data_IF_400296314783
#
_entry.id   IF_400296314783
#
_cell.length_a   1.000
_cell.length_b   1.000
_cell.length_c   1.000
_cell.angle_alpha   90.00
_cell.angle_beta   90.00
_cell.angle_gamma   90.00
#
_symmetry.space_group_name_H-M   'P 1'
#
loop_
_entity.id
_entity.type
_entity.pdbx_description
1 polymer ?
#
# COMPACT_ATOMS: atom_id res chain seq x y z
N UNK A 1 -26.85 8.70 -3.26
CA UNK A 1 -25.16 9.66 -3.59
C UNK A 1 -25.39 11.31 -3.28
N UNK A 2 -26.50 11.63 -3.10
CA UNK A 2 -26.58 13.07 -2.94
C UNK A 2 -26.02 13.49 -1.21
N UNK A 3 -25.19 14.08 -1.24
CA UNK A 3 -24.49 14.43 0.54
C UNK A 3 -23.35 13.57 0.86
N UNK A 4 -23.57 11.71 0.37
CA UNK A 4 -22.40 11.23 0.42
C UNK A 4 -20.88 11.37 0.13
N UNK A 5 -21.06 11.79 -1.38
CA UNK A 5 -19.61 11.60 -2.07
C UNK A 5 -18.96 13.09 -1.66
N UNK A 6 -19.72 14.17 -1.46
CA UNK A 6 -19.51 15.12 -1.04
C UNK A 6 -18.38 15.36 0.58
N UNK A 7 -19.76 14.32 1.40
CA UNK A 7 -18.99 14.28 2.87
C UNK A 7 -17.72 13.65 2.81
N UNK A 8 -17.38 12.26 1.95
CA UNK A 8 -16.18 11.66 2.21
C UNK A 8 -15.19 12.36 1.48
N UNK A 9 -15.51 13.19 0.60
CA UNK A 9 -14.34 14.35 -0.15
C UNK A 9 -13.91 15.38 1.01
N UNK A 10 -14.82 15.78 1.80
CA UNK A 10 -14.68 16.89 2.72
C UNK A 10 -13.70 16.14 3.78
N UNK A 11 -14.22 15.20 4.04
CA UNK A 11 -13.85 14.19 5.04
C UNK A 11 -11.86 13.95 4.72
N UNK A 12 -12.12 13.72 3.58
CA UNK A 12 -10.33 12.94 2.82
C UNK A 12 -9.68 14.37 3.20
N UNK A 13 -10.28 16.00 2.46
CA UNK A 13 -9.53 16.58 2.28
C UNK A 13 -9.24 17.60 4.09
N UNK A 14 -9.95 16.94 5.09
CA UNK A 14 -9.68 17.35 6.56
C UNK A 14 -8.48 16.70 7.01
N UNK A 15 -8.22 15.25 6.25
CA UNK A 15 -7.35 14.18 7.15
C UNK A 15 -5.95 14.30 5.92
N UNK A 16 -6.02 15.37 4.75
CA UNK A 16 -4.92 15.64 4.54
C UNK A 16 -4.30 16.35 4.47
N UNK A 17 -5.14 17.64 4.94
CA UNK A 17 -5.00 19.27 5.69
C UNK A 17 -4.17 18.65 7.05
N UNK A 18 -4.72 17.94 7.93
CA UNK A 18 -4.55 17.70 8.97
C UNK A 18 -2.60 17.01 9.00
N UNK A 19 -2.52 15.76 7.90
CA UNK A 19 -1.30 15.31 7.79
C UNK A 19 -0.33 15.96 7.56
N UNK A 20 -0.47 17.77 7.09
CA UNK A 20 0.89 18.62 6.52
C UNK A 20 0.87 19.83 8.16
N UNK A 21 0.46 19.36 8.91
CA UNK A 21 0.15 20.17 10.28
C UNK A 21 0.70 18.93 11.38
N UNK A 22 1.12 17.89 11.29
CA UNK A 22 1.92 16.61 12.20
C UNK A 22 3.05 15.63 11.71
N UNK A 23 2.92 15.88 10.15
CA UNK A 23 4.01 15.37 10.18
C UNK A 23 5.14 15.76 9.79
N UNK A 24 6.37 15.03 9.46
CA UNK A 24 7.96 15.12 8.70
C UNK A 24 8.06 14.96 7.75
N UNK A 25 7.73 15.89 7.39
CA UNK A 25 8.35 16.45 5.63
C UNK A 25 10.03 16.78 6.12
N UNK A 26 10.41 16.12 4.83
CA UNK A 26 11.68 16.18 4.71
C UNK A 26 12.23 17.52 4.98
N UNK A 27 13.30 17.95 4.74
CA UNK A 27 13.81 19.59 5.04
C UNK A 27 15.13 19.44 4.27
N UNK A 28 15.38 21.12 4.14
CA UNK A 28 16.37 21.11 2.50
C UNK A 28 15.55 21.15 1.23
N UNK A 29 13.69 21.34 1.58
CA UNK A 29 13.24 21.30 0.10
C UNK A 29 12.34 22.29 -0.07
N UNK A 30 11.55 22.38 -0.95
CA UNK A 30 10.73 23.70 -1.25
C UNK A 30 9.68 23.67 -0.17
N UNK A 31 9.32 22.23 0.19
CA UNK A 31 8.51 22.59 1.69
C UNK A 31 8.15 23.36 2.88
N UNK A 32 9.93 23.83 2.65
CA UNK A 32 9.99 24.61 4.19
C UNK A 32 10.26 25.90 3.51
N UNK A 33 10.09 26.38 2.36
CA UNK A 33 10.16 27.55 1.31
C UNK A 33 8.81 27.71 1.24
N UNK A 34 7.23 27.11 1.23
CA UNK A 34 5.96 27.08 1.47
C UNK A 34 5.85 28.09 2.62
N UNK A 35 5.19 29.57 3.01
CA UNK A 35 5.04 30.32 3.75
C UNK A 35 3.79 29.60 4.52
N UNK A 36 2.76 29.29 4.15
CA UNK A 36 1.92 28.66 4.79
C UNK A 36 2.07 27.27 5.63
N UNK A 37 2.93 26.47 4.93
CA UNK A 37 3.59 25.30 6.05
C UNK A 37 4.44 25.31 6.95
N UNK A 38 5.11 26.73 6.50
CA UNK A 38 5.61 27.28 7.59
C UNK A 38 5.35 27.63 8.84
N UNK A 39 4.20 28.60 8.70
CA UNK A 39 3.52 28.97 9.67
C UNK A 39 2.83 27.68 10.38
N UNK A 40 1.84 26.97 9.70
CA UNK A 40 1.38 26.29 10.32
C UNK A 40 2.04 25.37 11.28
N UNK A 41 3.46 25.10 11.01
CA UNK A 41 4.07 23.79 11.73
C UNK A 41 5.18 24.81 12.63
N UNK A 42 5.10 25.86 12.47
CA UNK A 42 5.54 26.56 13.86
C UNK A 42 4.52 27.95 14.94
N UNK A 43 3.06 26.88 14.50
CA UNK A 43 2.34 27.43 15.63
C UNK A 43 2.62 26.76 16.86
N UNK A 44 1.61 27.33 17.50
CA UNK A 44 1.98 26.22 18.99
C UNK A 44 1.72 25.40 19.26
N UNK A 45 0.45 24.60 18.70
CA UNK A 45 -0.20 23.66 18.62
C UNK A 45 -0.27 23.22 17.17
N UNK A 46 0.81 22.93 16.44
CA UNK A 46 0.84 22.16 15.18
C UNK A 46 0.13 20.59 15.32
N UNK A 47 0.61 19.95 16.00
CA UNK A 47 0.17 18.43 16.45
C UNK A 47 -1.44 18.61 16.74
N UNK A 48 -1.35 19.29 17.63
CA UNK A 48 -2.91 19.16 17.98
C UNK A 48 -3.79 19.57 17.10
N UNK A 49 -3.77 20.47 16.24
CA UNK A 49 -4.51 20.74 15.40
C UNK A 49 -4.70 19.78 14.06
N UNK A 50 -3.44 19.05 13.79
CA UNK A 50 -3.09 18.19 12.56
C UNK A 50 -4.29 16.74 13.29
N UNK A 51 -4.00 16.93 13.98
CA UNK A 51 -4.64 15.66 14.82
C UNK A 51 -6.33 15.89 15.34
N UNK A 52 -6.91 16.85 15.54
CA UNK A 52 -8.22 17.38 15.32
C UNK A 52 -8.69 17.51 14.02
N UNK A 53 -8.28 17.60 12.88
CA UNK A 53 -8.82 17.47 11.43
C UNK A 53 -8.55 16.73 10.79
N UNK A 54 -7.54 15.49 11.58
CA UNK A 54 -7.51 13.95 11.10
C UNK A 54 -9.06 13.27 11.57
N UNK A 55 -8.94 13.78 12.90
CA UNK A 55 -10.08 12.61 13.66
C UNK A 55 -11.54 13.45 12.75
N UNK A 56 -11.68 14.36 13.10
CA UNK A 56 -12.87 14.83 12.41
C UNK A 56 -13.29 14.96 10.94
N UNK A 57 -11.96 14.44 10.51
CA UNK A 57 -12.06 14.34 8.61
C UNK A 57 -12.12 12.31 8.79
N UNK A 58 -11.71 12.07 9.33
CA UNK A 58 -12.09 10.49 9.33
C UNK A 58 -13.59 9.93 10.10
N UNK A 59 -13.72 11.10 10.80
CA UNK A 59 -15.48 10.58 11.67
C UNK A 59 -16.30 10.84 9.86
N UNK A 60 -16.14 12.15 9.58
CA UNK A 60 -16.91 12.50 7.93
C UNK A 60 -16.78 11.13 6.96
N UNK A 61 -15.24 10.98 6.86
CA UNK A 61 -14.90 9.68 5.90
C UNK A 61 -16.42 8.26 6.30
N UNK A 62 -15.83 8.08 7.64
CA UNK A 62 -16.59 6.91 8.21
C UNK A 62 -18.00 7.49 7.84
N UNK A 63 -18.35 8.07 8.46
CA UNK A 63 -20.18 8.88 8.18
C UNK A 63 -20.31 8.38 6.84
N UNK A 64 -19.88 8.69 5.73
CA UNK A 64 -19.99 8.73 4.54
C UNK A 64 -19.94 7.26 3.81
N UNK A 65 -19.03 6.53 4.16
CA UNK A 65 -18.37 5.31 4.13
C UNK A 65 -20.07 4.08 4.67
N UNK A 66 -20.12 4.99 5.43
CA UNK A 66 -21.33 3.99 6.13
C UNK A 66 -22.91 4.20 6.06
N UNK A 67 -23.05 5.57 5.05
CA UNK A 67 -24.62 6.18 4.40
C UNK A 67 -24.31 5.20 2.95
N UNK A 68 -22.63 5.28 2.16
CA UNK A 68 -22.78 4.77 0.96
C UNK A 68 -23.02 3.13 1.36
N UNK A 69 -22.69 2.51 2.06
CA UNK A 69 -22.93 0.87 2.12
C UNK A 69 -24.33 0.99 2.38
N UNK A 70 -25.20 1.63 3.20
CA UNK A 70 -26.78 1.72 3.44
C UNK A 70 -27.02 1.62 1.85
N UNK A 71 -26.81 2.87 0.88
CA UNK A 71 -27.80 3.06 -0.19
C UNK A 71 -27.33 2.46 -1.57
N UNK A 72 -26.20 1.25 -1.43
CA UNK A 72 -26.41 0.39 -2.63
C UNK A 72 -26.34 -0.62 -2.49
N UNK A 73 -26.60 -1.44 -1.14
CA UNK A 73 -27.43 -2.52 -0.87
C UNK A 73 -28.30 -2.99 -1.70
N UNK A 74 -28.69 -3.55 -2.66
CA UNK A 74 -29.79 -4.87 -3.80
C UNK A 74 -29.81 -3.92 -4.74
N UNK A 75 -28.40 -2.60 -4.92
CA UNK A 75 -29.02 -1.84 -6.68
C UNK A 75 -27.58 -2.61 -7.23
N UNK A 76 -28.34 -2.71 -8.76
CA UNK A 76 -27.92 -2.90 -10.13
C UNK A 76 -26.49 -2.45 -10.17
N UNK A 77 -26.32 -1.22 -10.09
CA UNK A 77 -25.22 -0.24 -10.24
C UNK A 77 -24.09 0.13 -9.06
N UNK A 78 -24.55 -0.82 -8.37
CA UNK A 78 -24.11 -0.67 -6.57
C UNK A 78 -22.08 -1.13 -6.67
N UNK A 79 -21.91 -1.70 -7.63
CA UNK A 79 -20.11 -1.35 -7.83
C UNK A 79 -19.61 -0.29 -8.65
N UNK A 80 -20.36 0.46 -9.49
CA UNK A 80 -20.01 1.18 -10.01
C UNK A 80 -20.05 2.40 -8.95
N UNK A 81 -21.29 2.64 -8.66
CA UNK A 81 -21.12 3.93 -7.47
C UNK A 81 -20.07 3.69 -6.19
N UNK A 82 -19.97 2.43 -5.92
CA UNK A 82 -18.95 2.54 -4.76
C UNK A 82 -17.44 2.56 -5.41
N UNK A 83 -17.12 2.38 -6.38
CA UNK A 83 -15.86 3.06 -7.53
C UNK A 83 -15.94 4.39 -7.56
N UNK A 84 -16.85 5.44 -7.43
CA UNK A 84 -17.13 6.63 -8.02
C UNK A 84 -16.85 7.31 -6.51
N UNK A 85 -17.72 6.97 -5.71
CA UNK A 85 -16.77 7.07 -4.52
C UNK A 85 -15.67 6.76 -3.80
N UNK A 86 -15.25 5.54 -3.43
CA UNK A 86 -14.00 5.72 -3.84
C UNK A 86 -13.15 6.44 -4.29
N UNK A 87 -13.49 6.77 -5.83
CA UNK A 87 -12.11 7.53 -6.44
C UNK A 87 -11.83 8.66 -5.78
N UNK A 88 -13.30 9.60 -5.92
CA UNK A 88 -14.03 10.58 -5.27
C UNK A 88 -13.09 10.91 -3.80
N UNK A 89 -13.33 10.34 -3.11
CA UNK A 89 -12.37 10.08 -1.90
C UNK A 89 -11.06 10.26 -1.51
N UNK A 90 -10.47 8.85 -2.24
CA UNK A 90 -8.96 8.62 -2.56
C UNK A 90 -8.21 9.73 -3.17
N UNK A 91 -9.12 11.18 -4.10
CA UNK A 91 -8.32 11.80 -4.99
C UNK A 91 -7.70 13.29 -3.95
N UNK A 92 -8.10 13.64 -2.63
CA UNK A 92 -7.85 14.08 -1.96
C UNK A 92 -6.22 13.75 -1.43
N UNK A 93 -6.35 12.49 -0.74
CA UNK A 93 -5.41 11.77 -0.26
C UNK A 93 -3.93 11.80 -1.14
N UNK A 94 -4.50 11.63 -2.32
CA UNK A 94 -3.01 12.05 -3.16
C UNK A 94 -2.07 13.23 -2.70
N UNK A 95 -3.11 14.11 -2.52
CA UNK A 95 -1.88 15.61 -2.13
C UNK A 95 -1.50 15.32 -0.47
N UNK A 96 -1.58 14.51 0.13
CA UNK A 96 -1.31 14.55 1.53
C UNK A 96 -0.02 13.86 1.48
N UNK A 97 0.57 14.45 2.47
CA UNK A 97 2.29 13.69 3.10
C UNK A 97 1.67 12.70 3.64
N UNK A 98 2.62 11.30 3.41
CA UNK A 98 2.15 10.12 4.38
C UNK A 98 1.42 10.47 6.09
N UNK A 99 0.68 9.55 5.93
CA UNK A 99 -0.23 10.25 6.64
C UNK A 99 -0.29 8.86 8.41
N UNK A 100 -0.10 9.66 9.14
CA UNK A 100 0.04 8.83 10.35
C UNK A 100 1.08 7.59 11.08
N UNK A 101 2.00 7.73 9.57
CA UNK A 101 3.45 6.58 10.06
C UNK A 101 4.34 7.58 8.79
N UNK A 102 5.65 7.32 9.20
CA UNK A 102 6.68 7.96 7.91
C UNK A 102 7.48 6.84 6.95
N UNK A 103 6.72 6.33 6.96
CA UNK A 103 6.67 4.80 6.12
C UNK A 103 7.22 5.31 4.81
N UNK A 104 5.76 6.24 4.08
CA UNK A 104 6.12 7.22 3.55
C UNK A 104 7.94 7.63 2.63
N UNK A 105 8.21 8.13 3.53
CA UNK A 105 9.58 8.67 3.53
C UNK A 105 10.18 7.12 3.62
N UNK A 106 10.45 6.51 4.44
CA UNK A 106 11.35 5.35 4.42
C UNK A 106 11.65 4.49 2.94
N UNK A 107 10.40 4.79 1.95
CA UNK A 107 9.95 3.89 1.01
C UNK A 107 11.05 4.84 -0.21
N UNK A 108 10.72 5.94 -0.12
CA UNK A 108 11.72 7.00 -0.48
C UNK A 108 13.24 7.04 -0.58
N UNK A 109 13.50 6.67 0.93
CA UNK A 109 14.47 6.76 1.15
C UNK A 109 15.56 5.44 0.28
N UNK A 110 14.94 4.69 1.00
CA UNK A 110 15.25 2.59 0.43
C UNK A 110 15.00 2.68 -0.95
N UNK A 111 14.27 3.55 -1.98
CA UNK A 111 14.53 3.18 -3.14
C UNK A 111 15.91 4.45 -3.45
N UNK A 112 16.03 5.51 -2.73
CA UNK A 112 17.07 6.17 -3.35
C UNK A 112 18.54 5.60 -3.43
N UNK A 113 18.38 4.62 -2.01
CA UNK A 113 19.38 4.00 -2.34
C UNK A 113 20.11 2.85 -3.42
N UNK A 114 18.73 2.18 -3.59
CA UNK A 114 18.50 1.01 -4.91
C UNK A 114 18.84 1.82 -6.11
N UNK A 115 18.67 3.27 -6.51
CA UNK A 115 18.52 3.96 -7.64
C UNK A 115 19.98 4.57 -7.66
N UNK A 116 20.55 4.43 -6.69
CA UNK A 116 22.50 4.76 -6.85
C UNK A 116 23.42 3.42 -6.61
N UNK A 117 22.18 2.36 -6.81
CA UNK A 117 23.29 1.67 -6.67
C UNK A 117 23.54 0.73 -5.17
N UNK A 118 23.44 1.71 -4.46
CA UNK A 118 23.42 0.92 -2.83
C UNK A 118 22.51 0.04 -2.63
N UNK A 119 22.53 -1.40 -2.29
CA UNK A 119 21.68 -2.49 -1.83
C UNK A 119 21.22 -1.85 -0.27
N UNK A 120 19.62 -1.48 -0.11
CA UNK A 120 18.44 -1.19 0.86
C UNK A 120 19.35 -1.92 2.21
N UNK A 121 19.96 -3.35 1.67
CA UNK A 121 20.06 -5.00 2.55
C UNK A 121 21.24 -4.37 3.22
N UNK A 122 22.05 -3.43 2.93
CA UNK A 122 23.78 -3.35 3.47
C UNK A 122 23.42 -1.94 3.63
N UNK A 123 23.47 -0.77 3.13
CA UNK A 123 23.07 0.50 3.20
C UNK A 123 21.69 1.05 4.07
N UNK A 124 22.18 1.65 4.76
CA UNK A 124 20.81 2.62 5.36
C UNK A 124 20.43 3.81 5.16
N UNK A 125 18.79 4.37 5.70
CA UNK A 125 18.82 5.71 4.95
C UNK A 125 19.79 6.60 5.70
N UNK A 126 20.19 6.82 6.61
CA UNK A 126 21.54 7.27 7.04
C UNK A 126 22.53 7.84 5.95
N UNK A 127 22.98 6.82 5.09
CA UNK A 127 23.90 7.38 4.47
C UNK A 127 23.23 8.51 2.89
N UNK A 128 22.01 8.64 3.22
CA UNK A 128 21.46 9.51 1.66
C UNK A 128 21.69 11.25 2.43
N UNK A 129 21.49 12.38 1.40
CA UNK A 129 21.79 13.69 1.46
C UNK A 129 20.47 14.02 2.88
N UNK A 130 20.45 14.71 3.74
CA UNK A 130 19.24 15.72 4.52
C UNK A 130 17.82 15.45 3.52
N UNK A 131 17.53 15.94 2.42
CA UNK A 131 16.49 15.94 1.97
C UNK A 131 15.99 14.77 1.86
N UNK A 132 16.52 13.63 1.72
CA UNK A 132 16.54 12.47 1.35
C UNK A 132 16.03 10.99 2.88
N UNK A 133 16.77 11.66 3.65
CA UNK A 133 16.64 10.81 4.64
C UNK A 133 15.66 11.67 6.39
N UNK A 134 15.84 12.68 5.93
CA UNK A 134 14.78 13.96 7.00
C UNK A 134 13.58 13.47 7.45
N UNK A 135 12.77 12.86 6.52
CA UNK A 135 11.62 12.41 6.82
C UNK A 135 11.12 11.71 7.34
N UNK A 136 12.61 10.13 7.31
CA UNK A 136 12.23 9.15 7.77
C UNK A 136 12.35 8.91 8.88
N UNK A 137 11.65 8.15 9.37
CA UNK A 137 11.51 7.98 11.12
C UNK A 137 12.58 7.89 11.59
N UNK A 138 13.02 7.98 13.44
CA UNK A 138 14.63 7.69 13.77
C UNK A 138 14.86 6.14 13.72
N UNK A 139 13.88 5.06 14.27
CA UNK A 139 13.92 3.39 14.44
C UNK A 139 14.18 3.35 12.69
N UNK A 140 13.61 3.91 11.42
CA UNK A 140 14.03 3.57 10.37
C UNK A 140 15.85 3.94 9.98
N UNK A 141 15.85 5.02 9.74
CA UNK A 141 16.97 5.45 9.66
C UNK A 141 18.49 4.97 9.66
N UNK A 142 18.72 3.91 10.47
CA UNK A 142 19.76 3.12 10.80
C UNK A 142 19.57 1.56 10.30
N UNK A 143 18.50 1.12 9.87
CA UNK A 143 17.59 0.08 9.76
C UNK A 143 18.02 -0.42 8.14
N UNK A 144 18.42 -1.29 8.36
CA UNK A 144 18.51 -1.71 6.87
C UNK A 144 16.95 -2.35 6.35
N UNK A 145 16.40 -2.04 4.93
CA UNK A 145 15.69 -2.21 4.33
C UNK A 145 14.98 -3.51 4.91
N UNK A 146 13.69 -3.62 5.51
CA UNK A 146 12.98 -5.38 5.21
C UNK A 146 12.21 -5.55 4.46
N UNK A 147 11.83 -4.94 3.42
CA UNK A 147 11.34 -4.88 2.16
C UNK A 147 11.81 -5.71 1.26
N UNK A 148 10.92 -6.18 -0.04
CA UNK A 148 11.38 -7.29 -0.51
C UNK A 148 11.85 -6.37 -2.01
N UNK A 149 12.36 -7.38 -3.16
CA UNK A 149 13.05 -6.35 -4.14
C UNK A 149 12.45 -5.64 -4.91
N UNK A 150 11.45 -5.82 -4.79
CA UNK A 150 10.07 -5.43 -5.91
C UNK A 150 10.20 -4.18 -5.45
N UNK A 151 9.42 -4.28 -4.58
CA UNK A 151 9.03 -2.30 -3.64
C UNK A 151 10.20 -1.43 -3.50
N UNK A 152 11.69 -1.90 -3.56
CA UNK A 152 13.05 -1.51 -3.84
C UNK A 152 13.39 -0.85 -5.12
N UNK A 153 13.31 -1.89 -5.89
CA UNK A 153 13.73 -1.65 -7.61
C UNK A 153 12.62 -0.16 -8.33
N UNK A 154 11.68 -0.51 -7.42
CA UNK A 154 10.16 0.42 -7.82
C UNK A 154 10.65 2.14 -7.35
N UNK A 155 11.06 2.44 -6.58
CA UNK A 155 11.67 3.83 -5.74
C UNK A 155 12.61 4.18 -6.24
N UNK A 156 13.68 2.87 -6.89
CA UNK A 156 14.81 2.85 -7.31
C UNK A 156 14.93 3.53 -9.44
N UNK A 157 13.73 2.86 -9.85
CA UNK A 157 13.53 3.55 -11.15
C UNK A 157 13.50 4.93 -11.42
N UNK A 158 12.80 5.32 -10.02
CA UNK A 158 12.65 7.18 -10.59
C UNK A 158 13.54 7.96 -9.86
N UNK A 159 13.96 7.23 -8.98
CA UNK A 159 15.18 7.84 -7.82
C UNK A 159 16.46 7.74 -8.87
N UNK A 160 16.61 7.55 -10.03
CA UNK A 160 17.24 7.70 -11.05
C UNK A 160 17.34 8.87 -12.12
N UNK A 161 16.14 9.19 -11.74
CA UNK A 161 15.43 10.36 -12.72
C UNK A 161 15.78 11.91 -11.80
N UNK A 162 15.19 11.40 -10.28
CA UNK A 162 14.67 13.23 -9.58
C UNK A 162 15.66 12.67 -8.50
N UNK A 163 15.79 13.52 -7.69
CA UNK A 163 16.37 13.44 -6.30
C UNK A 163 15.48 14.34 -5.13
N UNK A 164 14.37 14.58 -6.27
CA UNK A 164 13.14 15.45 -5.16
C UNK A 164 12.27 14.40 -4.32
N UNK A 165 12.42 14.66 -3.11
CA UNK A 165 11.39 13.84 -2.33
C UNK A 165 10.08 13.33 -2.38
N UNK A 166 9.53 14.35 -2.95
CA UNK A 166 8.11 14.62 -3.53
C UNK A 166 7.79 14.44 -4.55
N UNK A 167 8.33 13.61 -5.23
CA UNK A 167 8.46 13.94 -6.98
C UNK A 167 8.58 11.82 -6.36
N UNK A 168 9.13 11.23 -6.20
CA UNK A 168 9.72 10.39 -5.55
C UNK A 168 8.70 9.85 -4.83
N UNK A 169 7.70 10.34 -3.95
CA UNK A 169 6.85 9.81 -3.07
C UNK A 169 5.65 10.04 -4.02
N UNK A 170 5.12 10.93 -5.20
CA UNK A 170 4.10 10.57 -5.76
C UNK A 170 4.71 10.05 -6.81
N UNK A 171 5.82 9.21 -7.01
CA UNK A 171 5.44 8.09 -8.04
C UNK A 171 5.22 6.40 -7.31
N UNK A 172 5.14 6.79 -6.10
CA UNK A 172 4.85 5.25 -4.87
C UNK A 172 2.99 5.68 -4.89
N UNK A 173 2.64 6.75 -4.85
CA UNK A 173 1.26 7.05 -5.37
C UNK A 173 0.64 6.10 -6.52
N UNK A 174 1.46 5.83 -7.31
CA UNK A 174 0.88 5.12 -8.49
C UNK A 174 0.77 4.00 -8.16
N UNK A 175 1.85 3.43 -7.58
CA UNK A 175 1.38 1.78 -7.18
C UNK A 175 0.32 1.98 -5.82
N UNK A 176 -0.26 3.11 -5.12
CA UNK A 176 -1.27 2.75 -4.60
C UNK A 176 -2.53 2.97 -5.41
N UNK A 177 -2.44 3.78 -6.01
CA UNK A 177 -3.78 4.00 -7.16
C UNK A 177 -4.15 2.64 -7.85
N UNK A 178 -2.91 2.06 -8.82
CA UNK A 178 -3.12 0.99 -9.08
C UNK A 178 -3.34 -0.23 -8.53
N UNK A 179 -3.46 -0.30 -7.08
CA UNK A 179 -3.55 -1.02 -6.54
C UNK A 179 -4.98 -1.26 -5.62
N UNK A 180 -5.37 0.06 -5.35
CA UNK A 180 -6.59 0.27 -5.40
C UNK A 180 -7.65 -0.38 -6.49
N UNK A 181 -7.17 0.27 -7.44
CA UNK A 181 -7.33 -0.13 -8.76
C UNK A 181 -7.93 -1.84 -9.12
N UNK A 182 -7.10 -2.59 -8.63
CA UNK A 182 -6.62 -3.64 -8.56
C UNK A 182 -7.38 -4.31 -7.44
N UNK A 183 -7.84 -4.09 -6.14
CA UNK A 183 -8.94 -4.40 -5.32
C UNK A 183 -10.22 -3.80 -6.29
N UNK A 184 -10.33 -2.56 -6.50
CA UNK A 184 -12.04 -2.44 -7.25
C UNK A 184 -11.97 -3.76 -8.53
N UNK A 185 -11.03 -4.07 -8.97
CA UNK A 185 -11.20 -5.21 -10.14
C UNK A 185 -11.24 -6.65 -9.43
N UNK A 186 -10.77 -6.91 -8.46
CA UNK A 186 -10.47 -7.89 -8.17
C UNK A 186 -12.11 -8.67 -6.91
N UNK A 187 -12.12 -7.65 -5.68
CA UNK A 187 -12.87 -7.65 -4.66
C UNK A 187 -14.81 -8.29 -5.01
N UNK A 188 -15.08 -7.88 -6.60
CA UNK A 188 -16.39 -8.33 -6.35
C UNK A 188 -16.30 -9.32 -7.31
N UNK A 189 -15.24 -9.71 -8.00
CA UNK A 189 -15.24 -11.13 -8.58
C UNK A 189 -14.99 -12.29 -7.80
N UNK A 190 -13.84 -12.14 -6.72
CA UNK A 190 -13.72 -13.37 -5.45
C UNK A 190 -14.99 -13.28 -5.01
N UNK A 191 -16.28 -12.18 -4.36
CA UNK A 191 -17.23 -12.22 -3.63
C UNK A 191 -18.36 -12.71 -4.33
N UNK A 192 -18.37 -12.87 -5.84
CA UNK A 192 -19.55 -13.36 -6.69
C UNK A 192 -18.86 -14.79 -7.07
N UNK A 193 -17.94 -15.81 -6.81
CA UNK A 193 -17.78 -16.77 -7.00
C UNK A 193 -17.65 -17.27 -5.43
N UNK A 194 -17.49 -16.82 -4.53
CA UNK A 194 -18.25 -17.25 -3.07
C UNK A 194 -19.72 -17.26 -2.69
N UNK A 195 -20.29 -16.73 -3.49
CA UNK A 195 -22.15 -16.61 -3.88
C UNK A 195 -21.71 -15.48 -2.82
N UNK A 196 -21.29 -14.46 -2.70
CA UNK A 196 -21.49 -13.25 -1.80
C UNK A 196 -21.44 -11.92 -2.70
N UNK A 197 -22.49 -10.98 -2.02
CA UNK A 197 -23.06 -9.76 -2.66
C UNK A 197 -21.16 -8.98 -3.11
N UNK A 198 -21.58 -8.98 -4.66
CA UNK A 198 -19.82 -8.25 -5.04
C UNK A 198 -20.31 -6.41 -4.46
N UNK A 199 -21.72 -6.46 -4.37
CA UNK A 199 -21.59 -4.61 -4.18
C UNK A 199 -21.20 -4.40 -2.59
N UNK A 200 -21.73 -5.11 -2.01
CA UNK A 200 -21.75 -4.98 -0.07
C UNK A 200 -20.01 -5.06 0.19
N UNK A 201 -19.64 -6.29 -0.58
CA UNK A 201 -17.99 -6.91 -0.87
C UNK A 201 -17.42 -4.88 -0.75
N UNK A 202 -17.32 -4.87 -2.29
CA UNK A 202 -16.94 -4.10 -2.95
C UNK A 202 -16.87 -2.61 -1.86
N UNK A 203 -17.93 -2.40 -1.29
CA UNK A 203 -18.31 -1.27 -0.40
C UNK A 203 -17.75 -1.79 1.09
N UNK A 204 -17.07 -2.85 1.66
CA UNK A 204 -16.72 -3.35 3.13
C UNK A 204 -15.25 -2.82 2.91
N UNK A 205 -14.75 -3.23 1.51
CA UNK A 205 -13.23 -3.61 1.42
C UNK A 205 -12.33 -2.21 0.47
N UNK A 206 -13.17 -1.83 -0.68
CA UNK A 206 -12.25 -0.88 -1.71
C UNK A 206 -13.18 0.69 -0.94
N UNK A 207 -14.07 0.79 -0.84
CA UNK A 207 -14.35 1.87 -0.18
C UNK A 207 -13.75 2.43 1.37
N UNK A 208 -13.76 1.48 2.21
CA UNK A 208 -12.96 1.60 3.71
C UNK A 208 -12.29 2.58 3.69
N UNK A 209 -12.83 3.55 4.92
CA UNK A 209 -11.62 4.38 5.48
C UNK A 209 -10.55 4.02 5.72
N UNK A 210 -10.70 3.17 5.98
CA UNK A 210 -9.55 2.19 6.28
C UNK A 210 -8.48 2.22 5.11
N UNK A 211 -8.68 1.67 4.25
CA UNK A 211 -8.31 1.09 2.68
C UNK A 211 -7.91 2.67 2.34
N UNK A 212 -8.91 3.44 2.28
CA UNK A 212 -8.20 4.95 1.90
C UNK A 212 -7.49 5.64 2.43
N UNK A 213 -7.33 5.60 3.86
CA UNK A 213 -6.95 6.41 4.21
C UNK A 213 -5.18 5.74 5.14
N UNK A 214 -5.17 4.52 5.32
CA UNK A 214 -4.35 3.57 5.08
C UNK A 214 -3.19 3.47 3.66
N UNK A 215 -3.90 2.74 2.95
CA UNK A 215 -3.26 2.55 1.83
C UNK A 215 -2.52 3.69 1.00
N UNK A 216 -3.55 4.86 0.79
CA UNK A 216 -3.52 5.51 -0.09
C UNK A 216 -2.92 7.23 0.43
N UNK A 217 -3.69 7.72 1.58
CA UNK A 217 -2.86 8.49 2.15
C UNK A 217 -1.54 8.12 3.45
N UNK A 218 -1.61 7.18 4.06
CA UNK A 218 -0.11 6.67 4.51
C UNK A 218 0.72 6.03 3.89
N UNK A 219 0.45 5.75 2.41
CA UNK A 219 1.41 5.28 1.36
C UNK A 219 2.02 3.48 1.65
N UNK A 220 1.34 3.14 2.87
CA UNK A 220 1.72 1.58 3.06
C UNK A 220 1.51 0.39 2.03
N UNK A 221 2.74 0.04 1.45
CA UNK A 221 2.97 -0.98 0.45
C UNK A 221 2.03 -2.33 1.25
N UNK A 222 0.96 -2.64 2.31
CA UNK A 222 0.17 -3.61 2.44
C UNK A 222 -1.19 -3.28 1.71
N UNK A 223 -1.03 -2.02 1.32
CA UNK A 223 -2.19 -2.18 0.01
C UNK A 223 -1.85 -2.82 -1.49
N UNK A 224 -0.62 -2.46 -1.49
CA UNK A 224 0.34 -3.39 -2.63
C UNK A 224 0.11 -4.54 -2.78
N UNK A 225 0.46 -5.31 -1.46
CA UNK A 225 0.39 -6.98 -0.93
C UNK A 225 -0.92 -7.30 -1.11
N UNK A 226 -2.10 -6.71 -0.85
CA UNK A 226 -3.37 -7.25 -0.38
C UNK A 226 -3.95 -7.34 -1.98
N UNK A 227 -4.00 -6.13 -2.34
CA UNK A 227 -4.22 -5.70 -3.67
C UNK A 227 -4.02 -7.05 -4.74
N UNK A 228 -2.53 -7.38 -4.64
CA UNK A 228 -1.60 -8.87 -5.63
C UNK A 228 -2.35 -10.07 -4.66
N UNK A 229 -2.36 -10.36 -3.91
CA UNK A 229 -3.19 -11.39 -2.67
C UNK A 229 -4.56 -11.62 -3.06
N UNK A 230 -5.79 -10.55 -3.16
CA UNK A 230 -6.51 -10.97 -3.54
C UNK A 230 -7.29 -10.66 -5.58
N UNK A 231 -6.00 -10.25 -6.01
CA UNK A 231 -6.11 -10.45 -7.28
C UNK A 231 -5.65 -11.95 -7.98
N UNK A 232 -5.01 -12.56 -6.79
CA UNK A 232 -4.02 -13.67 -7.55
C UNK A 232 -5.73 -14.49 -6.73
N UNK A 233 -6.26 -14.87 -5.96
CA UNK A 233 -7.21 -15.24 -5.74
C UNK A 233 -8.66 -15.33 -6.72
N UNK A 234 -8.92 -13.99 -7.24
CA UNK A 234 -9.59 -13.54 -8.15
C UNK A 234 -9.34 -14.34 -10.03
N UNK A 235 -8.07 -14.66 -9.80
CA UNK A 235 -7.86 -15.63 -10.85
C UNK A 235 -7.41 -16.88 -10.88
N UNK A 236 -7.38 -17.52 -9.44
CA UNK A 236 -7.32 -18.73 -9.19
C UNK A 236 -8.36 -19.66 -9.44
N UNK A 237 -8.28 -20.99 -10.18
CA UNK A 237 -9.42 -21.74 -9.70
C UNK A 237 -9.20 -23.06 -10.17
N UNK A 238 -9.88 -23.99 -9.79
CA UNK A 238 -9.20 -25.52 -10.50
C UNK A 238 -8.91 -25.40 -11.82
N UNK A 239 -7.18 -26.33 -11.61
CA UNK A 239 -6.87 -26.15 -13.24
C UNK A 239 -5.98 -25.04 -13.46
N UNK A 240 -6.58 -23.86 -13.52
CA UNK A 240 -6.07 -22.99 -13.10
C UNK A 240 -4.93 -21.91 -12.41
N UNK A 241 -3.94 -22.45 -11.65
CA UNK A 241 -3.32 -21.90 -10.36
C UNK A 241 -2.34 -21.16 -10.30
N UNK A 242 -1.48 -21.28 -12.02
CA UNK A 242 -0.16 -20.71 -11.74
C UNK A 242 -0.93 -19.30 -11.95
N UNK A 243 -1.29 -18.39 -12.68
CA UNK A 243 -1.37 -17.09 -12.19
C UNK A 243 -1.63 -17.16 -10.95
N UNK A 244 -2.21 -17.21 -10.22
CA UNK A 244 -2.22 -16.79 -9.03
C UNK A 244 -1.38 -17.39 -7.95
N UNK A 245 -0.41 -18.18 -8.20
CA UNK A 245 1.26 -18.70 -7.83
C UNK A 245 2.06 -17.29 -7.79
N UNK A 246 2.48 -17.01 -9.35
CA UNK A 246 2.63 -15.70 -9.95
C UNK A 246 2.80 -14.33 -9.29
N UNK A 247 1.35 -14.36 -8.92
CA UNK A 247 0.92 -13.07 -8.28
C UNK A 247 1.33 -12.98 -6.87
N UNK A 248 0.95 -14.12 -6.10
CA UNK A 248 1.65 -14.46 -4.76
C UNK A 248 2.87 -14.36 -4.61
N UNK A 249 3.85 -14.72 -5.84
CA UNK A 249 5.38 -14.58 -5.53
C UNK A 249 5.82 -13.35 -6.35
N UNK A 250 4.92 -12.55 -7.05
CA UNK A 250 4.99 -11.02 -6.55
C UNK A 250 4.46 -10.13 -5.54
N UNK A 251 3.99 -10.44 -4.98
CA UNK A 251 2.98 -10.17 -3.52
C UNK A 251 4.48 -10.03 -2.40
N UNK A 252 4.80 -11.45 -2.10
CA UNK A 252 5.88 -11.91 -1.42
C UNK A 252 7.45 -10.87 -1.98
N UNK A 253 7.86 -10.36 -2.85
CA UNK A 253 8.44 -9.91 -3.49
C UNK A 253 8.19 -8.13 -3.34
N UNK A 254 7.46 -7.86 -3.37
CA UNK A 254 6.96 -6.54 -2.42
C UNK A 254 7.19 -6.48 -0.84
N UNK A 255 6.46 -7.74 -0.40
CA UNK A 255 6.70 -7.95 0.93
C UNK A 255 6.30 -9.22 1.95
N UNK A 256 7.43 -9.64 2.58
CA UNK A 256 7.40 -11.25 2.79
C UNK A 256 6.04 -11.90 3.40
N UNK A 257 5.55 -11.57 3.84
CA UNK A 257 4.10 -11.70 3.96
C UNK A 257 3.16 -11.90 2.98
N UNK A 258 3.44 -11.46 1.81
CA UNK A 258 2.43 -11.80 0.32
C UNK A 258 2.72 -13.26 0.27
N UNK A 259 3.46 -14.24 0.44
CA UNK A 259 3.64 -15.21 0.26
C UNK A 259 1.89 -15.93 1.12
N UNK A 260 1.92 -15.92 2.43
CA UNK A 260 0.40 -16.09 3.11
C UNK A 260 -0.77 -15.90 2.27
N UNK A 261 -0.90 -15.85 1.03
CA UNK A 261 -1.94 -15.48 -0.36
C UNK A 261 -1.62 -16.91 -0.67
N UNK A 262 -0.70 -17.47 -0.69
CA UNK A 262 -0.19 -19.05 -1.30
C UNK A 262 -1.13 -20.21 -0.43
N UNK A 263 -2.01 -19.88 0.57
CA UNK A 263 -3.26 -20.63 1.06
C UNK A 263 -4.27 -20.68 0.53
N UNK A 264 -4.65 -19.75 0.48
CA UNK A 264 -5.88 -19.33 -0.54
C UNK A 264 -5.88 -19.71 -2.09
N UNK A 265 -4.49 -19.40 -2.76
CA UNK A 265 -4.42 -20.37 -4.16
C UNK A 265 -4.44 -21.87 -4.14
N UNK A 266 -4.08 -21.89 -3.24
CA UNK A 266 -3.98 -23.86 -2.92
C UNK A 266 -5.03 -24.14 -2.64
N UNK A 267 -6.09 -23.87 -1.71
CA UNK A 267 -7.39 -23.98 -1.60
C UNK A 267 -8.80 -23.78 -3.10
N UNK A 268 -8.05 -22.84 -3.60
CA UNK A 268 -8.86 -22.83 -5.04
C UNK A 268 -8.57 -23.50 -5.89
N UNK A 269 -7.40 -23.93 -6.17
CA UNK A 269 -6.63 -24.87 -7.08
C UNK A 269 -7.50 -26.10 -7.59
N UNK A 270 -7.56 -26.52 -6.16
CA UNK A 270 -8.07 -27.58 -6.13
C UNK A 270 -9.72 -27.75 -5.48
N UNK A 271 -10.66 -29.14 -6.14
CA UNK A 271 -11.58 -29.34 -5.46
C UNK A 271 -11.57 -29.63 -3.99
N UNK A 272 -12.74 -29.46 -3.33
CA UNK A 272 -12.91 -29.67 -2.01
C UNK A 272 -12.49 -30.98 -1.89
N UNK A 273 -12.89 -32.15 -2.50
CA UNK A 273 -12.57 -33.26 -1.69
C UNK A 273 -10.81 -33.93 -2.48
N UNK A 274 -10.65 -32.86 -3.01
CA UNK A 274 -8.76 -33.67 -3.21
C UNK A 274 -8.30 -34.24 -2.09
N UNK A 275 -7.29 -35.08 -2.19
CA UNK A 275 -6.82 -36.04 -1.15
C UNK A 275 -5.72 -34.80 -0.31
N UNK A 276 -4.89 -35.10 0.74
CA UNK A 276 -4.00 -35.12 1.40
C UNK A 276 -2.85 -35.00 0.71
N UNK A 277 -2.71 -35.51 -0.12
CA UNK A 277 -1.40 -35.88 -0.96
C UNK A 277 -1.50 -34.35 -2.32
N UNK A 278 -2.47 -34.44 -2.98
CA UNK A 278 -2.69 -33.74 -4.06
C UNK A 278 -2.51 -32.21 -3.20
N UNK A 279 -3.34 -31.69 -2.28
CA UNK A 279 -3.24 -30.72 -1.24
C UNK A 279 -1.61 -30.19 -1.19
N UNK A 280 -0.95 -31.18 -0.97
CA UNK A 280 0.76 -31.01 -0.33
C UNK A 280 1.32 -30.93 -1.72
N UNK A 281 0.94 -31.54 -2.76
CA UNK A 281 1.81 -31.34 -3.68
C UNK A 281 1.60 -29.59 -4.74
N UNK A 282 0.52 -29.42 -4.53
CA UNK A 282 -0.05 -28.23 -4.90
C UNK A 282 0.51 -27.59 -4.01
N UNK A 283 0.93 -27.50 -3.02
CA UNK A 283 1.63 -26.15 -1.85
C UNK A 283 2.51 -26.33 -2.42
N UNK A 284 3.38 -27.57 -2.59
CA UNK A 284 4.74 -27.42 -2.82
C UNK A 284 4.95 -26.45 -4.12
N UNK A 285 4.24 -26.95 -5.20
CA UNK A 285 4.32 -26.27 -6.42
C UNK A 285 3.99 -24.64 -6.39
N UNK A 286 3.00 -24.19 -5.49
CA UNK A 286 2.80 -22.79 -5.33
C UNK A 286 3.87 -22.28 -4.57
N UNK A 287 4.41 -22.99 -3.76
CA UNK A 287 5.14 -22.50 -2.87
C UNK A 287 6.69 -22.42 -3.54
N UNK A 288 7.07 -23.34 -4.34
CA UNK A 288 8.01 -22.98 -5.42
C UNK A 288 8.11 -22.34 -6.08
N UNK A 289 6.81 -21.92 -7.01
CA UNK A 289 6.83 -20.87 -8.21
C UNK A 289 6.83 -19.64 -7.20
N UNK A 290 6.46 -19.24 -6.18
CA UNK A 290 6.72 -18.06 -5.00
C UNK A 290 7.96 -17.61 -4.95
N UNK A 291 8.59 -19.21 -4.65
CA UNK A 291 10.29 -18.88 -4.72
C UNK A 291 10.81 -18.71 -5.89
N UNK A 292 10.16 -19.05 -6.84
CA UNK A 292 11.03 -18.63 -8.08
C UNK A 292 10.81 -17.24 -8.24
N UNK A 293 9.50 -16.59 -7.91
CA UNK A 293 9.60 -15.31 -8.53
C UNK A 293 10.25 -14.78 -7.74
N UNK A 294 10.39 -14.75 -6.61
CA UNK A 294 11.50 -13.71 -5.63
C UNK A 294 12.97 -14.19 -5.82
N UNK A 295 13.61 -15.01 -6.50
CA UNK A 295 14.69 -15.03 -7.15
C UNK A 295 14.62 -14.60 -7.83
N UNK A 296 13.94 -14.87 -8.83
CA UNK A 296 13.96 -13.92 -10.34
C UNK A 296 13.48 -12.51 -10.07
N UNK A 297 12.69 -11.72 -9.09
CA UNK A 297 13.12 -10.48 -9.09
C UNK A 297 14.09 -10.15 -8.41
N UNK A 298 14.76 -10.81 -6.76
CA UNK A 298 16.09 -9.86 -6.53
C UNK A 298 17.39 -10.52 -7.70
N UNK A 299 17.13 -11.03 -8.83
CA UNK A 299 18.35 -11.35 -9.75
C UNK A 299 17.91 -9.79 -10.80
N UNK A 300 16.79 -10.05 -11.14
CA UNK A 300 16.58 -9.18 -12.62
C UNK A 300 16.51 -7.42 -11.50
N UNK A 301 16.22 -6.74 -10.44
CA UNK A 301 16.43 -6.01 -9.64
C UNK A 301 17.98 -6.08 -9.00
N UNK A 302 18.80 -6.31 -9.56
CA UNK A 302 20.48 -6.64 -9.05
C UNK A 302 20.55 -6.30 -7.75
N UNK A 303 19.73 -6.42 -6.53
CA UNK A 303 19.42 -6.78 -5.01
C UNK A 303 19.45 -8.51 -4.72
N UNK A 304 19.85 -9.45 -5.44
CA UNK A 304 20.00 -10.72 -5.03
C UNK A 304 19.12 -11.30 -3.81
N UNK A 305 19.59 -11.80 -3.35
CA UNK A 305 19.09 -12.44 -2.07
C UNK A 305 18.76 -12.03 -0.72
N UNK A 306 19.34 -10.25 -0.54
CA UNK A 306 19.89 -9.81 0.60
C UNK A 306 18.37 -9.81 1.55
N UNK A 307 17.16 -10.17 0.79
CA UNK A 307 15.66 -10.01 1.87
C UNK A 307 15.88 -11.53 2.47
N UNK A 308 16.86 -12.30 2.51
CA UNK A 308 16.57 -13.61 3.21
C UNK A 308 17.35 -13.26 4.91
N UNK A 309 18.40 -12.57 4.78
CA UNK A 309 18.68 -11.84 6.30
C UNK A 309 17.68 -10.73 6.48
N UNK A 310 17.34 -9.87 5.72
CA UNK A 310 16.14 -8.64 6.36
C UNK A 310 14.72 -9.96 6.96
N UNK A 311 14.53 -10.97 6.71
CA UNK A 311 13.58 -11.86 7.07
C UNK A 311 13.79 -11.67 8.65
N UNK A 312 15.48 -12.14 8.81
CA UNK A 312 15.86 -12.39 10.10
C UNK A 312 15.82 -10.95 11.04
N UNK A 313 15.87 -10.13 10.79
CA UNK A 313 16.06 -8.61 11.80
C UNK A 313 14.73 -8.90 12.26
N UNK A 314 14.83 -9.01 13.81
CA UNK A 314 13.56 -8.45 14.68
C UNK A 314 13.08 -6.74 14.23
N UNK A 315 11.98 -6.48 14.71
CA UNK A 315 11.89 -4.94 14.28
C UNK A 315 11.76 -4.56 15.77
N UNK A 316 13.02 -5.07 16.58
CA UNK A 316 13.16 -3.78 17.45
C UNK A 316 14.17 -3.83 18.27
N UNK A 317 15.43 -4.68 17.91
CA UNK A 317 16.82 -5.02 18.13
C UNK A 317 18.06 -4.83 17.81
N UNK A 318 18.42 -2.91 18.30
CA UNK A 318 19.80 -2.86 18.26
C UNK A 318 19.92 -1.11 18.19
#
# INVERSE_FOLDING_TARGET
>A
MRGVVPRGVAGSVLVATGGFCYDRLPRDTWMDRVPVLWTVRHSAHPQGVGLALSVAGLLLLTWAWWDLRHQVRGDVDGVHRVRVATGAWALPLLLAPPLFSGDGWSYVATGALTGRGLSPYQWTPAALPTPLRSGVAPHWLFTPSPYGPLSLAWGGLMSRVTQDPWALLTWYRVLAVGSLALLAWAVPRVASRAGQDPVEASALVVASPFVLVHGIGGLHNDLVLAALVVAALAVTRPGRWIPGALLVGVAAAVKAPGILGAVGVVLLSLAPGASRLARLGRALAVGATGVVVLLAAGWLTGLGTGWIHALLVPEGER
#
